data_IF_640884442594
#
_entry.id   IF_640884442594
#
_cell.length_a   1.000
_cell.length_b   1.000
_cell.length_c   1.000
_cell.angle_alpha   90.00
_cell.angle_beta   90.00
_cell.angle_gamma   90.00
#
_symmetry.space_group_name_H-M   'P 1'
#
loop_
_entity.id
_entity.type
_entity.pdbx_description
1 polymer ?
#
# COMPACT_ATOMS: atom_id res chain seq x y z
N UNK A 1 18.77 -6.56 -5.79
CA UNK A 1 19.39 -5.97 -4.57
C UNK A 1 18.40 -4.46 -3.65
N UNK A 2 18.25 -5.07 -2.66
CA UNK A 2 17.41 -4.37 -1.99
C UNK A 2 18.64 -2.82 -1.31
N UNK A 3 18.55 -1.58 -1.94
CA UNK A 3 19.40 -0.56 -1.47
C UNK A 3 19.34 -0.34 -0.08
N UNK A 4 20.55 -0.65 0.68
CA UNK A 4 20.46 -0.09 2.32
C UNK A 4 20.45 1.57 1.99
N UNK A 5 19.10 1.87 2.12
CA UNK A 5 18.64 3.95 2.81
C UNK A 5 19.79 3.90 4.07
N UNK A 6 20.32 4.93 4.06
CA UNK A 6 20.42 5.35 5.20
C UNK A 6 20.16 6.84 5.75
N UNK A 7 19.72 6.97 6.96
CA UNK A 7 18.45 8.03 7.36
C UNK A 7 19.85 8.33 8.74
N UNK A 8 20.48 9.72 8.43
CA UNK A 8 20.54 10.14 10.02
C UNK A 8 19.36 10.77 10.91
N UNK A 9 19.54 10.40 11.97
CA UNK A 9 18.81 10.83 13.07
C UNK A 9 19.70 11.28 14.54
N UNK A 10 18.27 12.05 15.10
CA UNK A 10 19.49 12.66 17.04
C UNK A 10 18.46 11.92 17.44
N UNK A 11 18.80 11.77 18.61
CA UNK A 11 18.20 11.29 20.07
C UNK A 11 17.50 12.45 20.90
N UNK A 12 16.09 12.12 21.13
CA UNK A 12 15.40 12.97 21.68
C UNK A 12 15.21 13.08 22.93
N UNK A 13 15.72 13.42 24.20
CA UNK A 13 15.00 13.37 25.61
C UNK A 13 13.16 13.77 25.78
N UNK A 14 13.06 14.60 25.37
CA UNK A 14 12.06 15.48 25.59
C UNK A 14 10.69 14.84 24.30
N UNK A 15 10.00 14.19 25.12
CA UNK A 15 8.16 13.64 24.47
C UNK A 15 7.56 14.75 24.81
N UNK A 16 6.46 14.40 23.95
CA UNK A 16 5.13 15.23 23.94
C UNK A 16 4.92 15.97 22.87
N UNK A 17 3.50 16.83 23.08
CA UNK A 17 2.44 17.85 22.52
C UNK A 17 3.66 19.00 22.07
N UNK A 18 3.61 19.56 22.68
CA UNK A 18 4.88 20.90 23.04
C UNK A 18 6.59 20.60 21.81
N UNK A 19 6.42 19.32 22.47
CA UNK A 19 8.15 19.04 22.14
C UNK A 19 8.28 18.85 20.46
N UNK A 20 7.42 17.89 20.17
CA UNK A 20 7.16 17.87 19.13
C UNK A 20 6.52 18.60 17.55
N UNK A 21 5.57 19.91 18.47
CA UNK A 21 5.32 21.07 17.76
C UNK A 21 6.73 21.50 17.23
N UNK A 22 7.43 21.96 18.13
CA UNK A 22 9.06 22.66 17.93
C UNK A 22 9.74 21.93 17.30
N UNK A 23 9.77 20.88 17.20
CA UNK A 23 10.49 19.97 16.09
C UNK A 23 9.74 19.87 14.63
N UNK A 24 9.17 20.02 14.23
CA UNK A 24 8.17 20.10 13.27
C UNK A 24 8.43 21.56 12.56
N UNK A 25 8.07 22.78 13.40
CA UNK A 25 8.60 24.17 13.00
C UNK A 25 9.99 24.45 12.63
N UNK A 26 10.79 23.41 12.75
CA UNK A 26 12.39 23.31 13.03
C UNK A 26 12.66 22.52 11.34
N UNK A 27 11.41 22.19 10.71
CA UNK A 27 11.43 21.01 9.44
C UNK A 27 12.31 19.34 9.89
N UNK A 28 11.91 18.96 11.94
CA UNK A 28 12.18 17.95 11.97
C UNK A 28 10.74 16.92 11.96
N UNK A 29 11.13 15.81 11.87
CA UNK A 29 10.04 15.15 11.92
C UNK A 29 10.32 13.86 13.09
N UNK A 30 9.43 14.17 14.15
CA UNK A 30 9.51 13.01 15.14
C UNK A 30 9.11 11.55 15.05
N UNK A 31 10.45 10.72 15.55
CA UNK A 31 10.17 9.48 15.12
C UNK A 31 10.28 8.44 16.14
N UNK A 32 9.58 7.21 16.01
CA UNK A 32 10.24 6.43 16.94
C UNK A 32 10.78 4.60 16.66
N UNK A 33 11.71 4.27 16.98
CA UNK A 33 11.90 2.92 16.60
C UNK A 33 11.56 2.02 18.32
N UNK A 34 11.16 1.23 17.60
CA UNK A 34 10.72 0.45 18.72
C UNK A 34 10.84 -1.49 18.03
N UNK A 35 10.83 -2.27 19.01
CA UNK A 35 10.60 -4.07 18.49
C UNK A 35 11.75 -4.70 19.17
N UNK A 36 12.10 -5.77 18.87
CA UNK A 36 13.15 -6.58 18.81
C UNK A 36 13.38 -6.38 20.82
N UNK A 37 12.27 -6.39 21.57
CA UNK A 37 12.43 -6.80 22.99
C UNK A 37 13.23 -5.97 23.55
N UNK A 38 13.72 -4.52 22.98
CA UNK A 38 14.20 -3.44 23.36
C UNK A 38 13.71 -2.23 23.81
N UNK A 39 13.82 -1.41 24.53
CA UNK A 39 13.41 0.33 24.80
C UNK A 39 13.08 0.74 23.37
N UNK A 40 11.66 1.26 23.20
CA UNK A 40 11.50 1.99 22.71
C UNK A 40 12.53 3.70 22.15
N UNK A 41 13.13 3.88 21.15
CA UNK A 41 13.81 5.16 20.78
C UNK A 41 13.08 5.97 20.39
N UNK A 42 13.62 7.11 21.26
CA UNK A 42 12.90 8.70 20.77
C UNK A 42 13.79 9.04 19.82
N UNK A 43 13.44 9.52 18.58
CA UNK A 43 14.47 10.23 17.62
C UNK A 43 13.70 11.21 16.50
N UNK A 44 14.31 12.03 16.09
CA UNK A 44 13.74 12.91 14.83
C UNK A 44 14.68 12.82 13.71
N UNK A 45 14.16 13.24 12.74
CA UNK A 45 14.65 12.98 11.21
C UNK A 45 14.42 14.45 10.51
N UNK A 46 15.23 14.76 9.55
CA UNK A 46 15.57 15.97 8.95
C UNK A 46 13.96 15.33 7.86
N UNK A 47 13.12 16.42 8.16
CA UNK A 47 11.73 16.56 7.23
C UNK A 47 12.34 16.49 5.38
N UNK A 48 13.24 17.02 4.71
CA UNK A 48 13.30 17.25 3.66
C UNK A 48 14.30 15.37 3.39
N UNK A 49 14.72 15.41 4.04
CA UNK A 49 15.69 13.82 4.02
C UNK A 49 14.47 12.84 3.44
N UNK A 50 13.72 12.75 4.73
CA UNK A 50 12.49 11.95 4.65
C UNK A 50 11.41 12.38 3.58
N UNK A 51 10.97 13.45 3.04
CA UNK A 51 10.38 13.34 2.06
C UNK A 51 10.83 12.66 0.60
N UNK A 52 12.18 13.04 0.38
CA UNK A 52 12.98 12.49 -0.71
C UNK A 52 12.30 10.74 -1.02
N UNK A 53 13.09 10.25 0.17
CA UNK A 53 13.07 8.34 0.11
C UNK A 53 11.45 8.43 0.36
N UNK A 54 10.73 9.03 0.78
CA UNK A 54 9.30 8.78 0.86
C UNK A 54 8.82 8.98 -0.45
N UNK A 55 9.69 10.03 -1.75
CA UNK A 55 8.97 10.21 -2.80
C UNK A 55 9.51 8.90 -3.67
N UNK A 56 10.40 8.39 -3.17
CA UNK A 56 10.84 7.06 -4.27
C UNK A 56 9.50 5.84 -4.30
N UNK A 57 8.85 5.78 -3.45
CA UNK A 57 7.71 4.71 -3.78
C UNK A 57 8.17 3.61 -2.46
N UNK A 58 9.34 3.36 -2.80
CA UNK A 58 9.97 2.45 -2.31
C UNK A 58 10.07 1.59 -0.76
N UNK A 59 9.76 3.33 -0.04
CA UNK A 59 10.62 3.92 1.30
C UNK A 59 9.90 2.68 2.33
N UNK A 60 8.75 2.51 2.23
CA UNK A 60 7.92 1.48 3.08
C UNK A 60 8.10 -0.20 3.14
N UNK A 61 9.07 -0.36 2.08
CA UNK A 61 9.50 -1.76 1.47
C UNK A 61 10.83 -2.29 1.80
N UNK A 62 11.52 -0.86 2.03
CA UNK A 62 13.05 -1.34 1.86
C UNK A 62 13.58 -0.90 3.19
N UNK A 63 14.66 -1.46 3.52
CA UNK A 63 14.94 -1.77 4.99
C UNK A 63 16.11 -0.15 5.53
N UNK A 64 16.01 0.29 6.75
CA UNK A 64 16.73 1.93 6.77
C UNK A 64 17.60 1.55 7.87
N UNK A 65 18.60 2.05 7.62
CA UNK A 65 19.77 2.03 8.54
C UNK A 65 19.67 3.63 9.22
N UNK A 66 18.95 3.57 10.11
CA UNK A 66 18.96 4.75 11.11
C UNK A 66 20.27 4.82 12.21
N UNK A 67 21.06 5.63 11.82
CA UNK A 67 22.37 6.18 12.25
C UNK A 67 21.79 7.28 13.63
N UNK A 68 21.31 6.93 14.91
CA UNK A 68 21.09 7.75 15.75
C UNK A 68 22.65 7.83 16.74
N UNK A 69 23.15 8.73 16.67
CA UNK A 69 24.75 9.22 17.19
C UNK A 69 25.33 8.58 17.21
N UNK A 70 25.57 7.80 16.14
CA UNK A 70 27.02 6.70 15.81
C UNK A 70 26.25 5.01 16.28
N UNK A 71 25.33 5.11 16.57
CA UNK A 71 24.49 3.65 16.79
C UNK A 71 23.64 3.39 15.34
N UNK A 72 24.43 2.35 14.67
CA UNK A 72 23.32 1.57 13.66
C UNK A 72 22.27 0.98 14.45
N UNK A 73 20.93 0.96 13.76
CA UNK A 73 20.41 0.44 13.78
C UNK A 73 19.19 0.04 12.64
N UNK A 74 19.21 -1.44 12.00
CA UNK A 74 18.44 -2.01 11.34
C UNK A 74 16.84 -2.02 11.57
N UNK A 75 16.36 -1.19 10.53
CA UNK A 75 14.67 -0.71 10.69
C UNK A 75 13.93 -0.61 9.40
N UNK A 76 12.77 -1.35 9.53
CA UNK A 76 12.13 -1.14 8.42
C UNK A 76 10.52 -0.14 8.64
N UNK A 77 10.33 0.79 8.26
CA UNK A 77 9.71 2.10 8.08
C UNK A 77 7.99 0.78 8.55
N UNK A 78 7.16 0.65 9.54
CA UNK A 78 6.00 0.17 10.01
C UNK A 78 4.56 1.31 9.34
N UNK A 79 4.75 2.88 9.83
CA UNK A 79 3.76 3.97 9.39
C UNK A 79 4.01 4.98 9.53
N UNK A 80 3.57 5.44 8.10
CA UNK A 80 4.20 7.51 8.06
C UNK A 80 3.03 8.22 8.11
N UNK A 81 2.71 9.27 9.47
CA UNK A 81 1.30 9.61 9.65
C UNK A 81 2.04 10.88 8.45
N UNK A 82 0.77 11.32 7.86
CA UNK A 82 0.64 12.69 7.13
C UNK A 82 0.31 13.68 7.56
N UNK A 83 0.44 15.24 7.39
CA UNK A 83 -0.49 16.34 8.14
C UNK A 83 -1.35 16.40 7.29
N UNK A 84 -2.94 16.52 7.13
CA UNK A 84 -3.87 16.28 6.17
C UNK A 84 -4.38 17.19 5.38
N UNK A 85 -3.91 18.41 5.75
CA UNK A 85 -3.65 19.68 4.85
C UNK A 85 -2.24 19.75 3.97
N UNK A 86 -0.91 19.68 4.89
CA UNK A 86 0.17 19.89 3.79
C UNK A 86 1.06 18.93 2.85
N UNK A 87 -0.08 17.67 3.87
CA UNK A 87 0.76 16.24 2.93
C UNK A 87 2.15 16.15 3.58
N UNK A 88 2.35 17.26 4.63
CA UNK A 88 3.87 16.70 5.22
C UNK A 88 4.05 15.62 5.94
N UNK A 89 4.73 14.59 6.21
CA UNK A 89 5.49 14.02 7.24
C UNK A 89 5.63 14.19 8.72
N UNK A 90 4.46 13.57 9.47
CA UNK A 90 4.32 14.42 10.56
C UNK A 90 4.71 13.57 11.75
N UNK A 91 5.04 11.90 11.79
CA UNK A 91 5.52 11.29 12.21
C UNK A 91 6.12 9.93 11.66
N UNK A 92 6.83 9.29 11.92
CA UNK A 92 7.46 7.74 11.43
C UNK A 92 7.77 7.37 12.70
N UNK A 93 6.49 5.77 12.36
CA UNK A 93 7.52 4.71 13.03
C UNK A 93 8.41 3.75 12.38
N UNK A 94 9.20 3.19 13.15
CA UNK A 94 9.85 2.48 12.74
C UNK A 94 10.47 1.11 13.67
N UNK A 95 9.80 -0.15 13.07
CA UNK A 95 9.84 -1.35 13.48
C UNK A 95 11.30 -1.99 13.38
N UNK A 96 12.28 -2.51 14.79
CA UNK A 96 13.46 -2.99 14.61
C UNK A 96 13.24 -4.29 14.20
N UNK A 97 14.54 -4.53 13.12
CA UNK A 97 14.40 -6.16 12.26
C UNK A 97 15.79 -6.74 12.73
N UNK A 98 15.18 -7.90 13.00
CA UNK A 98 16.87 -8.66 12.83
C UNK A 98 16.81 -9.59 11.43
N UNK A 99 17.88 -9.95 11.29
CA UNK A 99 18.44 -10.25 10.15
C UNK A 99 17.64 -11.42 9.19
N UNK A 100 16.88 -12.38 10.05
CA UNK A 100 16.01 -13.39 9.67
C UNK A 100 14.97 -13.15 10.46
N UNK A 101 14.22 -12.07 10.63
CA UNK A 101 12.80 -11.65 11.10
C UNK A 101 11.72 -11.95 10.41
N UNK A 102 10.78 -12.80 9.99
CA UNK A 102 9.23 -12.69 9.72
C UNK A 102 9.20 -11.17 9.79
N UNK A 103 8.88 -10.39 8.25
CA UNK A 103 7.78 -9.15 8.55
C UNK A 103 6.70 -9.22 7.60
N UNK A 104 5.78 -8.29 8.33
CA UNK A 104 4.55 -7.99 7.37
C UNK A 104 4.85 -6.78 6.65
N UNK A 105 4.68 -6.96 5.23
CA UNK A 105 5.15 -5.20 4.51
C UNK A 105 3.54 -5.24 3.54
N UNK A 106 3.27 -3.81 3.03
CA UNK A 106 2.58 -3.53 2.55
C UNK A 106 3.34 -3.74 0.92
N UNK A 107 2.78 -4.48 0.30
CA UNK A 107 4.02 -4.25 -1.07
C UNK A 107 3.17 -3.58 -2.14
N UNK A 108 3.37 -2.56 -2.84
CA UNK A 108 2.41 -2.28 -3.99
C UNK A 108 2.55 -3.30 -5.14
N UNK A 109 1.22 -3.37 -5.54
CA UNK A 109 1.27 -3.92 -7.10
C UNK A 109 1.54 -3.24 -8.26
N UNK A 110 1.82 -3.90 -9.46
CA UNK A 110 1.92 -3.32 -10.36
C UNK A 110 1.05 -4.29 -11.85
N UNK A 111 0.56 -3.66 -12.78
CA UNK A 111 -0.17 -4.85 -13.32
C UNK A 111 0.53 -4.13 -14.85
N UNK A 112 0.70 -5.41 -15.51
CA UNK A 112 1.52 -5.73 -16.31
C UNK A 112 1.08 -6.41 -17.54
N UNK A 113 0.94 -6.28 -19.00
CA UNK A 113 -0.02 -6.77 -19.80
C UNK A 113 -1.03 -6.13 -19.99
N UNK A 114 -1.32 -4.62 -20.12
CA UNK A 114 -2.71 -4.09 -20.28
C UNK A 114 -3.34 -4.52 -21.71
N UNK A 115 -2.32 -4.27 -23.12
CA UNK A 115 -2.50 -4.49 -24.11
C UNK A 115 -2.90 -5.91 -24.69
N UNK A 116 -2.17 -6.94 -23.32
CA UNK A 116 -2.44 -8.03 -23.76
C UNK A 116 -4.00 -8.97 -23.56
N UNK A 117 -4.96 -8.11 -22.70
CA UNK A 117 -5.63 -8.17 -22.21
C UNK A 117 -6.94 -7.83 -23.44
N UNK A 118 -7.46 -8.88 -23.25
CA UNK A 118 -9.11 -8.63 -24.57
C UNK A 118 -9.96 -8.27 -23.90
N UNK A 119 -10.44 -8.23 -22.72
CA UNK A 119 -11.09 -7.31 -21.88
C UNK A 119 -11.10 -5.33 -21.77
N UNK A 120 -9.89 -5.39 -21.99
CA UNK A 120 -9.03 -4.28 -22.03
C UNK A 120 -9.22 -3.77 -23.26
N UNK A 121 -8.35 -4.37 -24.38
CA UNK A 121 -8.87 -4.19 -25.74
C UNK A 121 -10.18 -3.82 -26.23
N UNK A 122 -10.78 -4.28 -25.45
CA UNK A 122 -12.75 -3.91 -26.11
C UNK A 122 -13.55 -3.12 -25.66
N UNK A 123 -12.52 -2.04 -24.89
CA UNK A 123 -12.62 -0.56 -24.00
C UNK A 123 -13.58 -1.37 -22.65
N UNK A 124 -13.12 -1.94 -22.01
CA UNK A 124 -12.98 -2.67 -20.32
C UNK A 124 -12.04 -1.86 -19.60
N UNK A 125 -12.58 -1.57 -18.51
CA UNK A 125 -11.83 -0.75 -17.39
C UNK A 125 -11.34 -1.24 -16.53
N UNK A 126 -10.27 -1.47 -15.72
CA UNK A 126 -9.39 -2.40 -14.68
C UNK A 126 -9.97 -1.34 -13.86
N UNK A 127 -10.67 -2.48 -12.72
CA UNK A 127 -11.13 -1.61 -11.43
C UNK A 127 -9.90 -2.42 -10.39
N UNK A 128 -8.88 -1.39 -10.22
CA UNK A 128 -8.09 -2.11 -8.89
C UNK A 128 -8.91 -1.94 -7.82
N UNK A 129 -8.90 -3.03 -6.91
CA UNK A 129 -9.63 -3.05 -5.38
C UNK A 129 -8.41 -3.36 -4.47
N UNK A 130 -7.22 -3.53 -4.77
CA UNK A 130 -6.25 -3.40 -3.61
C UNK A 130 -5.26 -2.75 -4.53
N UNK A 131 -4.34 -2.00 -4.45
CA UNK A 131 -2.62 -1.16 -4.57
C UNK A 131 -2.08 -2.20 -4.01
N UNK A 132 -2.53 -2.51 -3.12
CA UNK A 132 -0.98 -3.07 -2.15
C UNK A 132 -1.87 -4.13 -1.53
N UNK A 133 -0.53 -5.23 -1.74
CA UNK A 133 -0.83 -6.64 -0.61
C UNK A 133 0.39 -6.73 0.31
N UNK A 134 -0.85 -7.29 1.58
CA UNK A 134 0.19 -7.52 3.24
C UNK A 134 0.44 -8.77 3.06
N UNK A 135 1.82 -8.82 2.72
CA UNK A 135 2.76 -9.65 2.52
C UNK A 135 3.56 -9.97 3.75
N UNK A 136 3.95 -11.61 4.35
CA UNK A 136 4.65 -12.06 5.03
C UNK A 136 6.18 -12.51 4.78
N UNK A 137 6.92 -11.72 4.38
CA UNK A 137 8.58 -12.27 4.16
C UNK A 137 9.70 -12.27 5.10
N UNK A 138 10.69 -12.67 4.64
CA UNK A 138 12.31 -12.65 5.39
C UNK A 138 12.60 -11.30 5.39
N UNK A 139 12.94 -10.53 6.16
CA UNK A 139 13.86 -9.17 6.54
C UNK A 139 14.42 -8.85 5.29
N UNK A 140 15.53 -9.73 5.11
CA UNK A 140 16.27 -9.24 3.90
C UNK A 140 15.93 -10.02 2.64
N UNK A 141 14.68 -10.13 1.95
CA UNK A 141 14.04 -10.52 1.04
C UNK A 141 12.90 -10.06 0.64
N UNK A 142 12.42 -8.63 1.35
CA UNK A 142 11.78 -7.74 0.81
C UNK A 142 11.01 -7.75 -0.49
N UNK A 143 10.60 -8.02 -1.37
CA UNK A 143 9.98 -7.29 -2.82
C UNK A 143 9.71 -5.97 -2.87
N UNK A 144 10.48 -4.93 -3.74
CA UNK A 144 9.90 -3.74 -4.25
C UNK A 144 8.25 -3.55 -4.83
N UNK A 145 8.01 -4.67 -5.30
CA UNK A 145 7.23 -4.46 -6.30
C UNK A 145 6.33 -5.88 -6.71
N UNK A 146 5.22 -6.06 -6.41
CA UNK A 146 4.76 -7.54 -7.12
C UNK A 146 3.91 -6.74 -8.47
N UNK A 147 4.63 -7.67 -9.21
CA UNK A 147 3.76 -7.76 -11.14
C UNK A 147 3.06 -9.06 -11.20
N UNK A 148 1.77 -8.45 -11.80
CA UNK A 148 0.53 -9.43 -12.27
C UNK A 148 0.18 -8.82 -13.60
N UNK A 149 0.16 -9.88 -14.29
CA UNK A 149 -0.16 -10.06 -15.33
C UNK A 149 -1.62 -9.87 -15.72
N UNK A 150 -2.01 -9.67 -16.69
CA UNK A 150 -3.53 -8.82 -16.83
C UNK A 150 -3.59 -9.73 -18.34
N UNK A 151 -2.91 -10.64 -18.78
CA UNK A 151 -2.31 -11.26 -20.04
C UNK A 151 -4.29 -12.47 -20.11
N UNK A 152 -5.03 -12.01 -20.56
CA UNK A 152 -6.14 -13.21 -20.68
C UNK A 152 -7.41 -12.73 -20.27
N UNK A 153 -7.17 -11.70 -19.13
CA UNK A 153 -8.38 -11.30 -18.59
C UNK A 153 -9.67 -10.33 -19.61
N UNK A 154 -11.08 -11.20 -19.51
CA UNK A 154 -11.75 -10.56 -20.43
C UNK A 154 -12.81 -10.08 -19.71
N UNK A 155 -13.87 -9.06 -19.97
CA UNK A 155 -15.33 -8.08 -19.23
C UNK A 155 -15.67 -9.14 -18.40
N UNK A 156 -15.80 -8.76 -17.38
CA UNK A 156 -16.19 -9.40 -15.70
C UNK A 156 -15.31 -10.26 -15.17
N UNK A 157 -14.08 -10.40 -15.64
CA UNK A 157 -13.50 -11.01 -14.54
C UNK A 157 -12.52 -10.37 -13.62
N UNK A 158 -12.32 -11.46 -12.87
CA UNK A 158 -11.74 -10.92 -11.39
C UNK A 158 -10.45 -11.70 -11.37
N UNK A 159 -9.33 -10.70 -10.69
CA UNK A 159 -8.07 -10.85 -10.25
C UNK A 159 -7.95 -11.58 -8.63
N UNK A 160 -7.78 -12.85 -8.25
CA UNK A 160 -7.72 -13.35 -7.37
C UNK A 160 -6.35 -13.22 -6.54
N UNK A 161 -6.17 -13.38 -5.63
CA UNK A 161 -4.97 -13.58 -5.00
C UNK A 161 -4.00 -15.13 -5.46
N UNK A 162 -5.26 -15.82 -5.22
CA UNK A 162 -4.77 -17.63 -5.76
C UNK A 162 -3.96 -17.89 -6.70
N UNK A 163 -4.09 -16.20 -8.33
CA UNK A 163 -3.81 -16.41 -9.39
C UNK A 163 -2.32 -15.60 -9.49
N UNK A 164 -1.81 -15.01 -8.02
CA UNK A 164 -0.46 -14.33 -8.35
C UNK A 164 0.77 -15.38 -8.24
N UNK A 165 1.36 -14.92 -9.07
CA UNK A 165 3.09 -15.77 -8.81
C UNK A 165 3.65 -14.82 -7.91
N UNK A 166 3.61 -15.52 -6.29
CA UNK A 166 4.34 -14.30 -5.33
C UNK A 166 6.03 -15.15 -5.66
N UNK A 167 7.09 -14.44 -5.32
CA UNK A 167 8.32 -14.31 -5.38
C UNK A 167 8.40 -15.75 -4.08
N UNK A 168 9.71 -16.47 -4.22
CA UNK A 168 10.33 -17.56 -3.25
C UNK A 168 10.10 -16.70 -1.57
N UNK A 169 9.36 -17.46 -0.55
CA UNK A 169 9.94 -16.96 0.59
C UNK A 169 8.66 -15.61 0.83
N UNK A 170 8.00 -15.65 0.03
CA UNK A 170 6.89 -14.69 0.52
C UNK A 170 5.74 -15.15 0.62
N UNK A 171 4.68 -15.16 1.66
CA UNK A 171 3.29 -15.61 1.32
C UNK A 171 2.53 -14.25 1.94
N UNK A 172 1.10 -14.52 1.73
CA UNK A 172 0.19 -13.67 1.63
C UNK A 172 -0.32 -13.45 3.31
N UNK A 173 -0.33 -12.43 4.23
CA UNK A 173 -0.55 -12.12 5.16
C UNK A 173 -2.14 -12.45 5.29
N UNK A 174 -2.64 -12.93 4.66
CA UNK A 174 -4.53 -12.99 4.20
C UNK A 174 -4.36 -14.27 4.08
N UNK A 175 -4.47 -15.16 5.01
CA UNK A 175 -4.51 -16.51 4.64
C UNK A 175 -5.63 -17.20 4.40
N UNK A 176 -7.22 -16.66 5.26
CA UNK A 176 -8.18 -16.81 5.46
C UNK A 176 -9.17 -17.02 4.60
N UNK A 177 -8.86 -16.12 3.22
CA UNK A 177 -10.38 -16.10 2.22
C UNK A 177 -8.79 -15.83 1.19
N UNK A 178 -9.61 -15.83 -0.15
CA UNK A 178 -8.95 -15.38 -1.65
C UNK A 178 -9.93 -14.27 -1.64
N UNK A 179 -9.09 -13.20 -2.20
CA UNK A 179 -9.19 -11.78 -2.06
C UNK A 179 -9.05 -11.32 -2.81
N UNK A 180 -10.07 -10.62 -4.04
CA UNK A 180 -9.89 -10.00 -5.48
C UNK A 180 -9.01 -8.64 -4.97
N UNK A 181 -7.73 -8.90 -5.95
CA UNK A 181 -6.79 -7.90 -6.54
C UNK A 181 -7.54 -6.50 -7.20
N UNK A 182 -7.85 -7.33 -8.63
CA UNK A 182 -8.31 -5.75 -9.51
C UNK A 182 -9.62 -7.10 -10.49
N UNK A 183 -10.46 -6.32 -10.68
CA UNK A 183 -11.83 -6.83 -11.86
C UNK A 183 -11.60 -5.56 -13.46
N UNK A 184 -12.14 -6.36 -13.94
CA UNK A 184 -12.14 -5.75 -15.38
C UNK A 184 -13.79 -5.66 -15.95
N UNK A 185 -14.19 -4.63 -15.80
CA UNK A 185 -15.51 -4.11 -15.60
C UNK A 185 -15.60 -3.52 -17.06
N UNK A 186 -17.26 -3.40 -17.48
CA UNK A 186 -17.57 -2.99 -19.04
C UNK A 186 -17.58 -1.46 -18.47
N UNK A 187 -17.44 -0.66 -19.63
CA UNK A 187 -17.78 0.48 -19.71
C UNK A 187 -18.57 0.84 -19.47
N UNK A 188 -19.42 2.26 -18.15
CA UNK A 188 -20.83 2.52 -18.11
C UNK A 188 -21.55 2.61 -19.36
N UNK A 189 -21.00 3.40 -20.94
CA UNK A 189 -21.39 3.17 -22.20
C UNK A 189 -22.44 2.43 -22.73
N UNK A 190 -21.62 0.89 -22.26
CA UNK A 190 -22.35 -0.20 -22.68
C UNK A 190 -23.25 -1.06 -21.79
N UNK A 191 -23.75 -0.57 -20.87
CA UNK A 191 -25.20 -0.92 -20.01
C UNK A 191 -26.07 -0.27 -20.18
N UNK A 192 -25.92 1.19 -20.89
CA UNK A 192 -27.27 1.89 -21.31
C UNK A 192 -28.06 0.70 -22.80
N UNK A 193 -27.36 0.36 -23.19
CA UNK A 193 -27.73 -0.53 -24.98
C UNK A 193 -28.53 -2.32 -24.44
N UNK A 194 -27.99 -2.51 -22.96
CA UNK A 194 -28.58 -3.36 -23.01
C UNK A 194 -30.19 -3.71 -21.67
N UNK A 195 -30.61 -2.63 -21.80
CA UNK A 195 -32.21 -2.46 -20.46
C UNK A 195 -33.22 -1.53 -21.14
N UNK A 196 -33.36 -1.42 -22.12
CA UNK A 196 -34.56 -1.65 -22.76
C UNK A 196 -35.35 -2.34 -24.10
N UNK A 197 -35.18 -3.36 -23.33
CA UNK A 197 -36.29 -4.66 -23.98
C UNK A 197 -37.00 -5.44 -23.14
N UNK A 198 -38.32 -4.91 -22.69
CA UNK A 198 -39.36 -5.83 -22.33
C UNK A 198 -40.04 -4.88 -21.03
N UNK A 199 -40.93 -4.04 -21.11
CA UNK A 199 -42.05 -3.64 -20.51
C UNK A 199 -43.35 -3.41 -21.12
N UNK A 200 -43.81 -4.39 -22.23
CA UNK A 200 -45.20 -4.49 -22.40
C UNK A 200 -46.56 -4.29 -21.82
N UNK A 201 -46.94 -3.15 -22.22
CA UNK A 201 -48.12 -2.84 -21.50
C UNK A 201 -49.16 -4.29 -20.86
N UNK A 202 -49.08 -4.24 -19.51
CA UNK A 202 -50.23 -4.70 -18.42
C UNK A 202 -51.56 -3.72 -18.16
N UNK A 203 -52.33 -3.96 -18.91
CA UNK A 203 -53.81 -4.19 -18.49
C UNK A 203 -54.24 -3.24 -17.37
N UNK A 204 -54.85 -2.57 -17.00
CA UNK A 204 -55.51 -1.38 -15.67
C UNK A 204 -56.96 -2.05 -16.15
N UNK A 205 -57.42 -2.53 -15.12
CA UNK A 205 -59.03 -2.87 -15.41
C UNK A 205 -59.85 -1.21 -14.29
N UNK A 206 -60.13 -0.63 -15.31
CA UNK A 206 -61.02 -0.07 -14.08
C UNK A 206 -62.19 -0.54 -13.44
N UNK A 207 -62.43 -0.30 -12.35
CA UNK A 207 -63.57 -1.11 -11.35
C UNK A 207 -64.21 0.40 -11.36
N UNK A 208 -65.45 0.75 -11.81
CA UNK A 208 -66.68 1.51 -11.26
C UNK A 208 -67.14 1.48 -10.30
N UNK A 209 -67.68 2.82 -10.14
CA UNK A 209 -68.80 2.78 -9.32
C UNK A 209 -69.86 1.93 -8.47
N UNK A 210 -69.81 2.07 -7.22
CA UNK A 210 -71.07 2.00 -6.24
C UNK A 210 -70.83 2.53 -5.20
#
# INVERSE_FOLDING_TARGET
MSEQLTLPAETRDRAGKGASRALRNEGRVPAVVYGNNQEPLSIHVEEKLLAKMLSTGHFMNSVVMIDAGGQQVRTLPKDVQFHPVTSRPSHVDFLRIGEHSKVTVAVPVRFDGEDDSPGLSRGGVLNVVRHELELTCDAAEIPDEIHISLAGLDIGDSLHISAVQLPQGVESAITDRDFTIATVVAPSALKSDEGDTDTAAGDVPTVGDE
#
